data_IF_059986549872
#
_entry.id   IF_059986549872
#
_cell.length_a   1.000
_cell.length_b   1.000
_cell.length_c   1.000
_cell.angle_alpha   90.00
_cell.angle_beta   90.00
_cell.angle_gamma   90.00
#
_symmetry.space_group_name_H-M   'P 1'
#
loop_
_entity.id
_entity.type
_entity.pdbx_description
1 polymer ?
#
# COMPACT_ATOMS: atom_id res chain seq x y z
N UNK A 1 7.92 -58.18 6.66
CA UNK A 1 6.33 -57.05 6.02
C UNK A 1 6.00 -55.85 7.16
N UNK A 2 5.88 -54.57 6.40
CA UNK A 2 5.34 -53.72 6.67
C UNK A 2 5.27 -52.99 7.61
N UNK A 3 5.87 -52.10 7.98
CA UNK A 3 5.70 -50.44 7.40
C UNK A 3 4.38 -50.04 8.35
N UNK A 4 4.32 -49.03 9.24
CA UNK A 4 4.93 -47.69 9.06
C UNK A 4 4.54 -46.82 10.61
N UNK A 5 4.73 -45.78 10.40
CA UNK A 5 4.07 -44.44 11.53
C UNK A 5 4.90 -44.53 12.53
N UNK A 6 6.09 -43.84 13.27
CA UNK A 6 5.90 -43.15 14.37
C UNK A 6 6.88 -41.81 13.65
N UNK A 7 7.00 -41.47 12.58
CA UNK A 7 7.65 -40.72 11.81
C UNK A 7 6.19 -39.10 11.96
N UNK A 8 6.88 -38.33 12.30
CA UNK A 8 5.33 -37.23 12.46
C UNK A 8 5.22 -36.24 13.72
N UNK A 9 6.02 -36.24 14.34
CA UNK A 9 6.13 -35.68 15.39
C UNK A 9 6.83 -34.43 15.57
N UNK A 10 8.06 -34.26 14.07
CA UNK A 10 8.83 -33.04 14.40
C UNK A 10 7.62 -31.98 13.82
N UNK A 11 7.82 -31.10 14.26
CA UNK A 11 7.69 -29.53 13.95
C UNK A 11 6.22 -28.94 15.08
N UNK A 12 6.26 -28.97 15.74
CA UNK A 12 5.87 -27.99 16.92
C UNK A 12 6.96 -27.29 16.92
N UNK A 13 7.32 -26.21 15.91
CA UNK A 13 8.17 -25.34 15.77
C UNK A 13 7.03 -23.90 15.57
N UNK A 14 7.14 -23.30 17.05
CA UNK A 14 6.40 -22.35 17.17
C UNK A 14 6.88 -21.34 15.72
N UNK A 15 6.25 -20.78 15.01
CA UNK A 15 6.47 -19.53 14.01
C UNK A 15 6.93 -18.70 14.84
N UNK A 16 8.57 -18.47 14.52
CA UNK A 16 9.42 -17.77 15.56
C UNK A 16 8.95 -16.08 15.03
N UNK A 17 8.78 -15.34 15.32
CA UNK A 17 8.50 -13.94 14.87
C UNK A 17 9.40 -13.74 14.58
N UNK A 18 9.65 -13.76 12.85
CA UNK A 18 10.90 -13.71 12.16
C UNK A 18 10.50 -12.38 12.16
N UNK A 19 11.35 -11.44 12.52
CA UNK A 19 11.31 -10.07 12.19
C UNK A 19 12.78 -9.43 11.58
N UNK A 20 12.53 -10.36 10.84
CA UNK A 20 13.05 -9.92 9.12
C UNK A 20 12.37 -8.41 9.03
N UNK A 21 13.05 -7.27 8.73
CA UNK A 21 12.81 -6.31 8.18
C UNK A 21 11.85 -6.43 6.43
N UNK A 22 10.59 -6.78 6.78
CA UNK A 22 10.25 -6.61 5.59
C UNK A 22 10.58 -6.41 4.65
N UNK A 23 11.01 -6.88 3.58
CA UNK A 23 11.36 -6.07 2.30
C UNK A 23 9.96 -5.80 1.95
N UNK A 24 9.79 -4.73 1.77
CA UNK A 24 9.11 -3.70 0.57
C UNK A 24 8.65 -4.65 -0.51
N UNK A 25 7.45 -5.34 0.04
CA UNK A 25 6.58 -6.22 -1.11
C UNK A 25 6.04 -5.36 -2.63
N UNK A 26 6.80 -5.27 -3.74
CA UNK A 26 6.41 -4.78 -5.05
C UNK A 26 5.17 -4.37 -5.16
N UNK A 27 4.42 -3.58 -5.71
CA UNK A 27 3.03 -3.41 -5.95
C UNK A 27 2.67 -4.23 -7.00
N UNK A 28 1.31 -4.69 -6.56
CA UNK A 28 1.02 -5.18 -8.37
C UNK A 28 0.41 -4.34 -8.97
N UNK A 29 0.17 -4.95 -10.18
CA UNK A 29 -1.15 -4.16 -10.93
C UNK A 29 -2.29 -4.03 -10.57
N UNK A 30 -2.85 -5.33 -9.59
CA UNK A 30 -4.07 -5.59 -9.26
C UNK A 30 -4.32 -4.53 -7.88
N UNK A 31 -3.30 -4.73 -7.29
CA UNK A 31 -3.30 -3.37 -5.70
C UNK A 31 -3.20 -2.13 -6.61
N UNK A 32 -2.35 -1.47 -7.67
CA UNK A 32 -2.69 -0.10 -8.19
C UNK A 32 -3.58 -0.09 -8.68
N UNK A 33 -4.68 -0.81 -9.31
CA UNK A 33 -5.99 -0.44 -9.80
C UNK A 33 -6.84 -0.74 -8.59
N UNK A 34 -6.76 -1.26 -7.43
CA UNK A 34 -7.81 -1.46 -6.20
C UNK A 34 -7.06 0.56 -5.36
N UNK A 35 -5.80 0.86 -5.34
CA UNK A 35 -6.03 1.68 -5.19
C UNK A 35 -6.11 3.08 -6.00
N UNK A 36 -6.22 3.05 -7.09
CA UNK A 36 -7.16 3.87 -7.70
C UNK A 36 -8.86 4.07 -7.93
N UNK A 37 -9.00 3.04 -8.00
CA UNK A 37 -10.95 2.95 -7.64
C UNK A 37 -11.00 3.20 -5.99
N UNK A 38 -10.32 2.89 -5.04
CA UNK A 38 -10.68 3.96 -3.81
C UNK A 38 -10.20 5.01 -3.80
N UNK A 39 -9.33 5.69 -4.45
CA UNK A 39 -9.03 7.24 -4.66
C UNK A 39 -9.98 7.85 -5.09
N UNK A 40 -10.92 7.21 -6.42
CA UNK A 40 -11.59 7.27 -7.48
C UNK A 40 -13.06 7.53 -6.21
N UNK A 41 -13.29 6.53 -5.50
CA UNK A 41 -14.51 6.26 -4.75
C UNK A 41 -14.70 8.01 -3.71
N UNK A 42 -13.01 7.84 -3.09
CA UNK A 42 -12.59 8.66 -2.06
C UNK A 42 -12.36 9.98 -2.87
N UNK A 43 -12.84 10.67 -3.28
CA UNK A 43 -11.99 12.19 -3.91
C UNK A 43 -11.68 12.86 -2.65
N UNK A 44 -12.14 13.20 -1.58
CA UNK A 44 -11.98 14.03 -0.78
C UNK A 44 -10.56 13.49 -0.06
N UNK A 45 -10.78 12.06 0.18
CA UNK A 45 -9.39 11.62 0.50
C UNK A 45 -8.03 11.77 -0.70
N UNK A 46 -8.13 11.75 -2.21
CA UNK A 46 -7.21 11.77 -3.20
C UNK A 46 -7.47 13.81 -2.85
N UNK A 47 -8.17 14.19 -2.56
CA UNK A 47 -7.63 15.81 -2.46
C UNK A 47 -6.75 16.06 -1.16
N UNK A 48 -6.91 15.39 -0.22
CA UNK A 48 -6.30 15.33 1.33
C UNK A 48 -4.90 14.58 0.86
N UNK A 49 -4.66 13.88 -0.09
CA UNK A 49 -3.85 12.92 -0.16
C UNK A 49 -2.72 13.76 -1.53
N UNK A 50 -3.14 14.36 -2.70
CA UNK A 50 -2.76 15.26 -3.14
C UNK A 50 -2.07 16.50 -3.15
N UNK A 51 -2.99 17.10 -2.25
CA UNK A 51 -2.61 18.98 -2.19
C UNK A 51 -2.10 18.66 -0.97
N UNK A 52 -0.78 19.29 -0.91
CA UNK A 52 -0.02 19.49 0.04
C UNK A 52 0.59 21.14 0.15
N UNK A 53 0.15 21.81 0.53
CA UNK A 53 1.02 23.32 0.96
C UNK A 53 0.96 23.98 2.46
N UNK A 54 0.76 23.18 3.57
CA UNK A 54 0.79 23.35 4.77
C UNK A 54 1.52 22.34 5.54
N UNK A 55 2.44 22.93 6.35
CA UNK A 55 3.14 22.27 7.95
C UNK A 55 1.75 22.08 8.87
N UNK A 56 0.81 21.80 8.52
CA UNK A 56 -0.20 21.09 9.86
C UNK A 56 0.22 20.20 10.63
N UNK A 57 0.48 20.11 11.90
CA UNK A 57 0.51 18.76 12.22
C UNK A 57 -1.04 17.83 12.85
N UNK A 58 -1.90 18.79 12.16
CA UNK A 58 -3.12 18.17 12.12
C UNK A 58 -3.42 17.45 10.91
N UNK A 59 -3.03 18.10 10.14
CA UNK A 59 -3.45 17.61 8.59
C UNK A 59 -2.12 16.45 8.20
N UNK A 60 -1.18 16.44 8.92
CA UNK A 60 -0.01 15.53 8.61
C UNK A 60 -0.71 13.96 9.27
N UNK A 61 -1.18 14.31 10.66
CA UNK A 61 -2.01 12.51 11.22
C UNK A 61 -3.35 12.68 10.46
N UNK A 62 -4.34 13.55 9.84
CA UNK A 62 -5.01 12.96 8.75
C UNK A 62 -4.60 12.77 7.65
N UNK A 63 -3.65 13.07 7.05
CA UNK A 63 -2.81 12.27 5.77
C UNK A 63 -2.28 10.72 6.25
N UNK A 64 -1.80 10.55 7.61
CA UNK A 64 -1.12 9.26 7.68
C UNK A 64 -2.51 8.53 7.96
N UNK A 65 -3.60 8.83 9.14
CA UNK A 65 -4.64 7.84 9.20
C UNK A 65 -5.31 7.45 7.92
N UNK A 66 -5.75 8.25 6.85
CA UNK A 66 -5.75 7.95 5.61
C UNK A 66 -5.52 6.98 4.76
N UNK A 67 -3.90 7.08 5.09
CA UNK A 67 -2.94 6.22 3.83
C UNK A 67 -2.85 4.72 4.72
N UNK A 68 -3.14 4.68 6.56
CA UNK A 68 -3.22 3.40 6.76
C UNK A 68 -4.93 2.63 6.32
N UNK A 69 -5.62 3.56 6.38
CA UNK A 69 -7.00 2.93 5.91
C UNK A 69 -6.87 2.71 4.79
N UNK A 70 -6.26 3.01 3.63
CA UNK A 70 -6.12 2.76 2.16
C UNK A 70 -5.27 1.58 2.29
N UNK A 71 -4.31 1.42 3.06
CA UNK A 71 -3.02 -0.04 3.27
C UNK A 71 -4.35 -0.89 4.06
N UNK A 72 -5.08 -0.94 4.36
CA UNK A 72 -5.72 -2.37 5.50
C UNK A 72 -6.64 -2.58 4.04
N UNK A 73 -7.52 -1.67 3.32
CA UNK A 73 -8.20 -2.04 2.42
C UNK A 73 -7.57 -2.39 1.30
N UNK A 74 -6.73 -2.67 0.86
CA UNK A 74 -5.39 -3.20 -0.33
C UNK A 74 -4.77 -4.58 0.42
N UNK A 75 -4.69 -4.77 1.74
CA UNK A 75 -4.30 -5.84 1.83
C UNK A 75 -4.55 -5.76 3.47
N UNK A 76 -5.14 -6.65 3.99
CA UNK A 76 -6.02 -6.99 5.37
C UNK A 76 -5.24 -7.64 6.24
N UNK A 77 -4.13 -8.77 5.48
CA UNK A 77 -3.11 -9.38 6.40
C UNK A 77 -2.31 -9.13 6.67
N UNK A 78 -1.98 -7.95 5.58
CA UNK A 78 -0.22 -7.11 5.55
C UNK A 78 -0.23 -6.15 4.84
N UNK A 79 -0.97 -4.85 5.58
CA UNK A 79 -1.08 -3.86 4.91
C UNK A 79 0.15 -3.50 4.67
N UNK A 80 -0.38 -2.88 3.40
CA UNK A 80 1.58 -1.38 3.31
C UNK A 80 1.64 -0.13 4.39
N UNK A 81 3.41 0.10 4.39
CA UNK A 81 3.02 1.39 5.45
C UNK A 81 2.47 2.69 4.62
N UNK A 82 1.99 3.18 5.46
CA UNK A 82 1.21 4.43 5.42
C UNK A 82 2.54 5.35 4.64
N UNK A 83 3.70 5.48 4.89
CA UNK A 83 4.95 5.89 3.98
C UNK A 83 4.56 5.71 2.12
N UNK A 84 4.61 4.56 2.11
CA UNK A 84 4.38 3.61 1.12
C UNK A 84 3.41 3.74 0.36
N UNK A 85 2.11 3.90 0.91
CA UNK A 85 1.11 4.16 0.10
C UNK A 85 1.19 5.54 -0.62
N UNK A 86 1.54 6.12 1.12
CA UNK A 86 1.64 8.16 0.32
C UNK A 86 2.61 8.14 -0.73
N UNK A 87 3.93 7.11 -1.11
CA UNK A 87 4.53 6.98 -2.42
C UNK A 87 4.38 6.91 -3.49
N UNK A 88 3.27 5.75 -3.69
CA UNK A 88 2.82 5.51 -4.14
C UNK A 88 1.58 6.45 -4.89
N UNK A 89 1.01 6.80 -4.11
CA UNK A 89 -0.19 8.00 -4.56
C UNK A 89 0.81 8.95 -5.28
N UNK A 90 1.58 9.78 -4.90
CA UNK A 90 2.95 10.77 -4.93
C UNK A 90 3.47 10.11 -6.62
N UNK A 91 3.50 9.23 -7.06
CA UNK A 91 3.90 8.51 -8.31
C UNK A 91 2.78 8.55 -9.35
N UNK A 92 1.60 8.17 -8.78
CA UNK A 92 0.07 8.08 -9.87
C UNK A 92 0.12 9.62 -10.24
N UNK A 93 0.35 10.50 -9.35
CA UNK A 93 -0.20 12.14 -9.34
C UNK A 93 0.70 12.39 -10.64
N UNK A 94 2.32 12.45 -10.17
CA UNK A 94 3.32 12.51 -10.91
C UNK A 94 3.82 11.69 -12.03
N UNK A 95 2.99 10.54 -12.94
CA UNK A 95 2.67 10.14 -14.10
C UNK A 95 1.53 10.47 -14.80
N UNK A 96 0.67 10.86 -14.04
CA UNK A 96 -1.17 11.35 -14.62
C UNK A 96 -0.93 12.84 -15.22
N UNK A 97 0.22 13.62 -14.16
CA UNK A 97 0.82 14.95 -14.63
C UNK A 97 1.41 15.02 -15.80
N UNK A 98 2.64 13.83 -15.87
CA UNK A 98 4.03 14.53 -17.53
C UNK A 98 2.75 13.24 -18.44
N UNK A 99 1.82 12.56 -17.86
CA UNK A 99 0.79 12.19 -19.74
C UNK A 99 0.11 13.42 -19.76
N UNK A 100 -0.39 14.31 -19.11
CA UNK A 100 -1.76 15.19 -19.26
C UNK A 100 -0.24 16.55 -19.97
N UNK A 101 0.58 17.12 -19.13
CA UNK A 101 1.39 17.79 -19.72
C UNK A 101 1.97 17.20 -21.38
N UNK A 102 2.07 16.25 -21.18
CA UNK A 102 2.38 15.48 -22.85
C UNK A 102 1.65 15.73 -23.77
N UNK A 103 0.06 15.57 -23.54
CA UNK A 103 -0.95 15.40 -24.52
C UNK A 103 -1.48 16.78 -24.83
N UNK A 104 -1.35 17.63 -23.80
CA UNK A 104 -1.49 19.39 -23.99
C UNK A 104 -1.00 19.91 -24.69
N UNK A 105 0.75 19.55 -25.00
CA UNK A 105 1.56 19.53 -26.09
C UNK A 105 0.96 19.46 -27.53
N UNK A 106 0.38 17.93 -27.81
CA UNK A 106 0.04 17.98 -28.61
C UNK A 106 -1.15 18.88 -29.54
N UNK A 107 -1.06 19.74 -29.47
CA UNK A 107 -3.18 20.51 -29.34
C UNK A 107 -2.61 21.68 -29.75
#
# INVERSE_FOLDING_TARGET
MSATQEHQLALQATPAADTHKRRCRDWTQAEEQRLVDILSEHADWAAILIHNRSNDTVRGANKTAIAKEIGLQLRADDPPDAKVVLQKVKSLKDWFKAWYDRMSQTG
#
